data_IF_549974437617
#
_entry.id   IF_549974437617
#
_cell.length_a   1.000
_cell.length_b   1.000
_cell.length_c   1.000
_cell.angle_alpha   90.00
_cell.angle_beta   90.00
_cell.angle_gamma   90.00
#
_symmetry.space_group_name_H-M   'P 1'
#
loop_
_entity.id
_entity.type
_entity.pdbx_description
1 polymer ?
#
# COMPACT_ATOMS: atom_id res chain seq x y z
N UNK A 1 9.70 -21.18 12.58
CA UNK A 1 8.66 -20.00 11.36
C UNK A 1 7.90 -21.27 10.71
N UNK A 2 6.39 -21.50 10.68
CA UNK A 2 6.06 -22.67 9.94
C UNK A 2 6.17 -22.27 8.98
N UNK A 3 6.60 -22.80 7.57
CA UNK A 3 6.38 -22.54 6.30
C UNK A 3 4.80 -22.48 5.65
N UNK A 4 4.07 -21.25 5.32
CA UNK A 4 2.70 -21.70 5.08
C UNK A 4 2.18 -22.48 4.09
N UNK A 5 1.36 -23.16 3.94
CA UNK A 5 0.67 -24.33 3.10
C UNK A 5 0.36 -23.68 1.72
N UNK A 6 0.43 -24.38 0.60
CA UNK A 6 -0.10 -23.56 -0.58
C UNK A 6 -1.29 -23.25 -0.30
N UNK A 7 -2.03 -23.93 0.15
CA UNK A 7 -3.87 -23.30 0.98
C UNK A 7 -3.82 -21.77 1.56
N UNK A 8 -2.75 -21.72 2.60
CA UNK A 8 -2.52 -20.87 3.12
C UNK A 8 -2.10 -19.39 2.38
N UNK A 9 -0.81 -19.78 1.54
CA UNK A 9 -0.91 -18.25 0.76
C UNK A 9 -2.08 -17.78 -0.34
N UNK A 10 -2.84 -18.90 -1.02
CA UNK A 10 -3.96 -18.79 -1.75
C UNK A 10 -4.93 -17.98 -0.71
N UNK A 11 -5.05 -17.93 0.50
CA UNK A 11 -6.46 -17.42 1.60
C UNK A 11 -5.37 -15.94 1.50
N UNK A 12 -4.14 -15.66 1.77
CA UNK A 12 -3.42 -14.77 1.83
C UNK A 12 -3.61 -13.81 0.86
N UNK A 13 -3.55 -14.06 -0.11
CA UNK A 13 -3.18 -13.48 -1.63
C UNK A 13 -5.03 -12.69 -1.97
N UNK A 14 -5.91 -13.99 -1.27
CA UNK A 14 -6.75 -13.89 -1.75
C UNK A 14 -7.48 -12.59 -0.62
N UNK A 15 -7.17 -12.36 0.36
CA UNK A 15 -7.64 -11.70 1.67
C UNK A 15 -6.59 -10.25 0.81
N UNK A 16 -5.25 -10.25 0.54
CA UNK A 16 -4.51 -9.09 -0.08
C UNK A 16 -5.18 -8.07 -0.94
N UNK A 17 -6.15 -9.15 -2.32
CA UNK A 17 -6.59 -8.66 -3.74
C UNK A 17 -7.61 -7.92 -3.24
N UNK A 18 -8.54 -8.46 -2.47
CA UNK A 18 -9.81 -8.05 -1.76
C UNK A 18 -9.55 -6.27 -0.99
N UNK A 19 -8.81 -6.57 -0.12
CA UNK A 19 -8.18 -4.94 0.18
C UNK A 19 -7.58 -4.31 -0.18
N UNK A 20 -6.89 -4.61 -1.11
CA UNK A 20 -6.45 -3.64 -2.38
C UNK A 20 -7.48 -2.82 -3.35
N UNK A 21 -8.36 -4.05 -3.58
CA UNK A 21 -9.80 -3.85 -4.43
C UNK A 21 -10.17 -2.48 -3.98
N UNK A 22 -10.74 -2.82 -2.53
CA UNK A 22 -11.59 -1.85 -1.58
C UNK A 22 -10.97 -0.47 -1.94
N UNK A 23 -9.32 0.14 -1.53
CA UNK A 23 -8.63 0.85 -1.26
C UNK A 23 -8.86 1.89 -2.53
N UNK A 24 -8.61 0.99 -3.69
CA UNK A 24 -9.01 1.67 -5.15
C UNK A 24 -9.80 2.00 -5.53
N UNK A 25 -10.86 1.34 -4.72
CA UNK A 25 -12.48 1.83 -5.22
C UNK A 25 -12.81 3.05 -4.24
N UNK A 26 -12.40 2.89 -2.83
CA UNK A 26 -13.05 4.17 -2.06
C UNK A 26 -11.58 5.19 -2.14
N UNK A 27 -10.58 4.73 -1.78
CA UNK A 27 -9.36 5.82 -1.38
C UNK A 27 -8.85 5.55 -0.32
N UNK A 28 -8.38 6.04 0.22
CA UNK A 28 -7.77 5.89 1.84
C UNK A 28 -7.64 6.71 2.97
N UNK A 29 -9.48 6.81 2.57
CA UNK A 29 -10.37 7.53 3.98
C UNK A 29 -10.28 6.56 4.69
N UNK A 30 -9.95 7.30 5.58
CA UNK A 30 -9.96 7.04 7.34
C UNK A 30 -11.80 6.30 7.68
N UNK A 31 -12.98 6.16 7.25
CA UNK A 31 -13.38 6.03 7.28
C UNK A 31 -14.04 4.74 6.18
N UNK A 32 -13.57 4.34 5.85
CA UNK A 32 -13.85 3.35 4.90
C UNK A 32 -13.97 1.85 5.05
N UNK A 33 -14.34 0.97 4.63
CA UNK A 33 -15.24 -0.03 5.14
C UNK A 33 -13.89 -0.97 4.66
N UNK A 34 -13.17 -0.94 4.52
CA UNK A 34 -11.63 -1.65 4.27
C UNK A 34 -10.74 -2.00 5.56
N UNK A 35 -11.25 -1.67 6.44
CA UNK A 35 -10.93 -1.85 7.63
C UNK A 35 -11.06 -3.27 8.75
N UNK A 36 -11.97 -3.86 7.89
CA UNK A 36 -12.25 -5.45 7.90
C UNK A 36 -11.82 -5.87 7.49
N UNK A 37 -11.57 -5.42 6.08
CA UNK A 37 -10.76 -6.56 5.14
C UNK A 37 -9.18 -6.19 5.27
N UNK A 38 -8.77 -5.38 6.43
CA UNK A 38 -7.18 -5.32 6.39
C UNK A 38 -7.20 -6.15 7.86
N UNK A 39 -7.90 -6.34 8.35
CA UNK A 39 -7.79 -7.17 9.90
C UNK A 39 -7.89 -8.56 9.19
N UNK A 40 -8.81 -9.08 8.09
CA UNK A 40 -8.89 -10.33 7.24
C UNK A 40 -7.33 -10.68 6.51
N UNK A 41 -6.67 -9.62 6.06
CA UNK A 41 -5.42 -9.97 5.60
C UNK A 41 -4.44 -9.65 6.41
N UNK A 42 -4.57 -9.11 7.39
CA UNK A 42 -3.35 -9.71 8.68
C UNK A 42 -3.56 -11.15 9.50
N UNK A 43 -4.35 -11.08 9.53
CA UNK A 43 -4.73 -12.75 9.98
C UNK A 43 -4.46 -13.68 9.21
N UNK A 44 -4.87 -13.64 7.79
CA UNK A 44 -4.27 -14.57 7.21
C UNK A 44 -2.97 -14.88 6.30
N UNK A 45 -2.46 -13.42 6.54
CA UNK A 45 -0.92 -13.16 5.99
C UNK A 45 0.11 -12.97 7.49
N UNK A 46 1.59 -13.30 6.91
CA UNK A 46 2.67 -13.75 8.03
C UNK A 46 2.59 -11.92 8.03
N UNK A 47 3.11 -11.46 8.95
CA UNK A 47 3.27 -9.83 8.82
C UNK A 47 4.58 -9.36 8.30
N UNK A 48 5.23 -10.43 7.64
CA UNK A 48 6.64 -9.94 7.08
C UNK A 48 6.28 -9.61 5.66
N UNK A 49 5.18 -10.82 5.32
CA UNK A 49 4.36 -10.46 3.68
C UNK A 49 3.65 -9.04 4.12
N UNK A 50 2.96 -9.09 5.19
CA UNK A 50 2.25 -7.58 4.84
C UNK A 50 2.79 -6.71 4.26
N UNK A 51 4.02 -6.62 5.34
CA UNK A 51 4.88 -5.43 5.33
C UNK A 51 5.35 -5.07 3.88
N UNK A 52 6.18 -6.62 3.15
CA UNK A 52 6.25 -6.38 1.92
C UNK A 52 5.39 -6.15 0.60
N UNK A 53 3.80 -6.31 0.90
CA UNK A 53 2.87 -6.40 0.08
C UNK A 53 2.84 -4.98 0.43
N UNK A 54 2.50 -3.89 1.67
CA UNK A 54 2.33 -2.47 1.61
C UNK A 54 2.83 -1.74 1.18
N UNK A 55 4.95 -2.06 1.33
CA UNK A 55 5.74 -1.18 0.75
C UNK A 55 5.02 -1.59 -0.77
N UNK A 56 4.98 -2.50 -1.10
CA UNK A 56 4.62 -2.63 -2.56
C UNK A 56 4.09 -2.14 -3.63
N UNK A 57 2.76 -2.39 -2.87
CA UNK A 57 0.98 -0.99 -3.14
C UNK A 57 1.91 0.33 -3.20
N UNK A 58 2.48 0.94 -1.95
CA UNK A 58 2.78 1.73 -1.69
C UNK A 58 4.02 2.47 -3.18
N UNK A 59 4.72 1.81 -3.31
CA UNK A 59 5.40 1.95 -4.80
C UNK A 59 4.87 1.80 -5.85
N UNK A 60 3.84 1.39 -6.01
CA UNK A 60 2.78 1.42 -7.19
C UNK A 60 2.32 2.71 -7.27
N UNK A 61 1.53 2.60 -6.14
CA UNK A 61 0.91 4.42 -6.23
C UNK A 61 1.30 5.27 -6.34
N UNK A 62 2.57 5.66 -6.29
CA UNK A 62 3.60 6.48 -6.20
C UNK A 62 4.42 5.89 -7.76
N UNK A 63 4.42 5.46 -8.03
CA UNK A 63 5.00 4.66 -9.43
C UNK A 63 4.16 5.45 -10.80
N UNK A 64 2.23 5.00 -10.15
CA UNK A 64 1.45 5.51 -11.11
C UNK A 64 1.01 7.26 -10.90
N UNK A 65 1.07 7.65 -10.20
CA UNK A 65 0.93 9.21 -9.62
C UNK A 65 2.35 9.73 -10.40
N UNK A 66 3.09 9.69 -10.44
CA UNK A 66 4.60 10.14 -10.94
C UNK A 66 4.14 9.41 -12.46
N UNK A 67 3.86 8.82 -13.01
CA UNK A 67 3.44 8.68 -14.67
C UNK A 67 2.59 9.48 -15.70
N UNK A 68 1.28 9.55 -14.52
CA UNK A 68 -0.07 10.32 -15.05
C UNK A 68 -0.09 11.84 -14.65
N UNK A 69 0.63 12.18 -13.63
CA UNK A 69 0.46 13.47 -12.94
C UNK A 69 1.87 13.75 -13.52
N UNK A 70 3.15 13.49 -13.50
CA UNK A 70 4.64 13.81 -13.62
C UNK A 70 4.88 14.08 -12.07
N UNK A 71 5.90 15.07 -12.17
CA UNK A 71 6.55 15.76 -10.85
C UNK A 71 6.30 17.16 -10.64
N UNK A 72 5.31 17.13 -10.15
CA UNK A 72 5.01 18.67 -9.72
C UNK A 72 5.64 19.48 -9.32
N UNK A 73 6.14 20.92 -9.94
CA UNK A 73 6.71 22.13 -9.61
C UNK A 73 7.08 22.29 -8.15
N UNK A 74 5.95 21.78 -7.10
CA UNK A 74 5.72 22.14 -5.98
C UNK A 74 6.65 20.78 -5.01
N UNK A 75 6.62 20.17 -5.30
CA UNK A 75 7.52 18.72 -4.51
C UNK A 75 8.67 19.36 -4.92
N UNK A 76 9.10 19.68 -6.09
CA UNK A 76 10.46 20.24 -6.56
C UNK A 76 10.98 20.91 -5.59
N UNK A 77 10.06 22.00 -5.15
CA UNK A 77 10.46 23.27 -4.56
C UNK A 77 11.05 22.94 -2.86
N UNK A 78 9.57 22.08 -2.23
CA UNK A 78 9.87 21.29 -1.32
C UNK A 78 11.56 20.51 -0.51
N UNK A 79 11.80 19.92 -1.93
CA UNK A 79 13.28 19.29 -1.86
C UNK A 79 14.17 19.82 -2.15
N UNK A 80 14.53 21.13 -2.56
CA UNK A 80 15.76 22.32 -2.05
C UNK A 80 16.28 22.34 -0.73
N UNK A 81 15.37 21.88 0.55
CA UNK A 81 15.79 21.95 1.99
C UNK A 81 16.27 20.65 2.64
N UNK A 82 15.45 19.41 2.30
CA UNK A 82 15.65 18.35 2.61
C UNK A 82 15.39 17.13 1.60
N UNK A 83 17.00 16.59 1.47
CA UNK A 83 16.83 15.45 0.68
C UNK A 83 16.10 14.05 0.82
N UNK A 84 15.22 13.99 1.89
CA UNK A 84 14.16 12.83 2.17
C UNK A 84 12.63 13.45 2.39
N UNK A 85 11.55 13.29 1.74
CA UNK A 85 11.28 12.71 1.05
C UNK A 85 9.88 12.69 0.50
N UNK A 86 10.33 12.38 -1.17
CA UNK A 86 8.87 12.81 -1.81
C UNK A 86 8.26 11.43 -2.14
N UNK A 87 8.73 10.51 -1.46
CA UNK A 87 7.37 9.23 -1.18
C UNK A 87 6.47 9.43 0.16
N UNK A 88 6.80 10.01 1.09
CA UNK A 88 5.61 10.60 2.20
C UNK A 88 4.56 11.28 1.79
N UNK A 89 4.80 12.37 1.02
CA UNK A 89 3.73 13.52 0.54
C UNK A 89 2.91 12.79 -0.17
N UNK A 90 3.43 11.45 -0.84
CA UNK A 90 2.26 11.03 -2.17
C UNK A 90 1.55 10.06 -1.87
N UNK A 91 2.60 9.17 -0.84
CA UNK A 91 1.73 7.56 0.04
C UNK A 91 0.66 8.33 0.99
N UNK A 92 1.01 9.35 1.99
CA UNK A 92 0.38 9.05 2.79
C UNK A 92 1.42 8.89 4.32
N UNK A 93 1.08 9.06 5.59
CA UNK A 93 1.65 8.75 6.74
C UNK A 93 1.56 6.93 6.74
#
# INVERSE_FOLDING_TARGET
MSFPNKEDRQRCWGARDKYWDCLDKVGEDEKSPCGELRKLYENFCSTQWVKHFDRKRNYLVFKNRIENEGISNSTVQKCKFQKRRVYHEIVGP
#
